data_IF_519629486920
#
_entry.id   IF_519629486920
#
_cell.length_a   1.000
_cell.length_b   1.000
_cell.length_c   1.000
_cell.angle_alpha   90.00
_cell.angle_beta   90.00
_cell.angle_gamma   90.00
#
_symmetry.space_group_name_H-M   'P 1'
#
loop_
_entity.id
_entity.type
_entity.pdbx_description
1 polymer ?
#
# COMPACT_ATOMS: atom_id res chain seq x y z
N UNK A 1 -14.78 3.63 11.65
CA UNK A 1 -13.66 3.36 11.54
C UNK A 1 -12.85 3.01 12.78
N UNK A 2 -11.96 2.41 12.63
CA UNK A 2 -11.03 1.36 13.80
C UNK A 2 -9.87 3.02 13.99
N UNK A 3 -10.27 3.31 15.30
CA UNK A 3 -9.52 4.71 15.62
C UNK A 3 -8.55 3.72 16.56
N UNK A 4 -7.59 3.40 15.56
CA UNK A 4 -5.94 3.04 16.44
C UNK A 4 -5.40 4.49 16.94
N UNK A 5 -5.60 4.28 18.08
CA UNK A 5 -4.46 5.36 18.89
C UNK A 5 -2.94 5.17 18.84
N UNK A 6 -2.42 3.84 18.49
CA UNK A 6 -0.92 4.06 18.67
C UNK A 6 -0.04 3.98 17.33
N UNK A 7 -1.14 3.84 16.40
CA UNK A 7 -0.91 3.46 14.81
C UNK A 7 -1.56 4.10 13.57
N UNK A 8 -1.08 4.57 12.31
CA UNK A 8 -1.45 5.23 11.54
C UNK A 8 -1.81 3.76 10.44
N UNK A 9 -2.60 3.00 9.55
CA UNK A 9 -2.63 2.27 9.13
C UNK A 9 -3.13 2.14 7.76
N UNK A 10 -2.27 2.19 6.69
CA UNK A 10 -2.29 2.24 5.77
C UNK A 10 -2.92 1.19 4.69
N UNK A 11 -4.02 0.98 3.94
CA UNK A 11 -4.07 -0.37 3.48
C UNK A 11 -4.25 -0.21 1.83
N UNK A 12 -3.43 -0.77 0.94
CA UNK A 12 -3.42 -1.34 -0.06
C UNK A 12 -4.01 -2.03 -0.38
N UNK A 13 -5.62 -1.48 -1.49
CA UNK A 13 -6.41 -2.83 -1.93
C UNK A 13 -6.27 -3.99 -2.49
N UNK A 14 -5.08 -3.43 -3.46
CA UNK A 14 -4.06 -4.15 -4.56
C UNK A 14 -3.09 -4.43 -4.43
N UNK A 15 -2.25 -4.47 -2.50
CA UNK A 15 -1.12 -4.16 -2.55
C UNK A 15 -0.30 -5.92 -3.02
N UNK A 16 -0.81 -6.75 -2.72
CA UNK A 16 0.27 -7.67 -3.54
C UNK A 16 0.56 -8.13 -4.79
N UNK A 17 -0.20 -7.41 -5.36
CA UNK A 17 0.53 -6.83 -7.22
C UNK A 17 1.48 -5.64 -6.94
N UNK A 18 1.28 -4.92 -6.15
CA UNK A 18 2.38 -3.88 -5.85
C UNK A 18 3.97 -3.85 -5.37
N UNK A 19 5.09 -4.66 -6.25
CA UNK A 19 6.22 -4.61 -6.11
C UNK A 19 6.86 -3.55 -4.63
N UNK A 20 7.48 -4.29 -3.42
CA UNK A 20 7.98 -3.68 -2.21
C UNK A 20 9.11 -4.07 -2.33
N UNK A 21 10.07 -3.52 -2.54
CA UNK A 21 11.41 -3.41 -2.67
C UNK A 21 12.68 -3.48 -1.30
N UNK A 22 11.71 -1.95 -1.01
CA UNK A 22 12.07 -1.37 0.72
C UNK A 22 11.85 -2.31 1.67
N UNK A 23 10.56 -3.07 1.46
CA UNK A 23 9.89 -4.07 2.94
C UNK A 23 8.62 -3.11 3.36
N UNK A 24 8.24 -2.17 2.80
CA UNK A 24 7.59 -1.51 3.48
C UNK A 24 5.84 -1.81 4.08
N UNK A 25 5.81 -2.81 3.42
CA UNK A 25 4.89 -3.54 3.57
C UNK A 25 4.98 -4.71 5.31
N UNK A 26 4.26 -3.62 6.54
CA UNK A 26 4.52 -4.98 7.79
C UNK A 26 3.15 -5.57 8.21
N UNK A 27 1.91 -5.29 7.43
CA UNK A 27 0.92 -6.14 7.93
C UNK A 27 0.23 -6.36 6.66
N UNK A 28 -1.05 -7.64 6.62
CA UNK A 28 -1.66 -7.97 5.69
C UNK A 28 -0.72 -8.70 4.85
N UNK A 29 0.19 -9.13 5.62
CA UNK A 29 1.30 -10.11 4.46
C UNK A 29 0.12 -11.66 3.85
N UNK A 30 -0.24 -12.05 5.00
CA UNK A 30 -0.79 -13.20 3.95
C UNK A 30 -1.91 -12.90 3.04
N UNK A 31 -2.52 -11.82 3.13
CA UNK A 31 -3.38 -11.58 2.57
C UNK A 31 -3.15 -11.57 0.59
N UNK A 32 -3.52 -12.70 -0.12
CA UNK A 32 -3.83 -12.83 -1.92
C UNK A 32 -3.88 -11.52 -2.47
N UNK A 33 -4.29 -10.20 -1.93
CA UNK A 33 -4.85 -9.40 -2.66
C UNK A 33 -4.96 -7.91 -1.98
N UNK A 34 -4.72 -7.62 -0.62
CA UNK A 34 -4.73 -6.42 -0.18
C UNK A 34 -3.10 -6.21 1.00
N UNK A 35 -2.27 -5.48 1.33
CA UNK A 35 -1.30 -5.00 2.08
C UNK A 35 -1.51 -3.99 2.11
N UNK A 36 -0.94 -3.96 3.77
CA UNK A 36 -1.03 -2.43 4.67
C UNK A 36 0.31 -2.11 5.03
N UNK A 37 0.21 -1.09 5.96
CA UNK A 37 1.55 -0.69 6.36
C UNK A 37 0.87 0.32 7.61
N UNK A 38 0.99 -0.09 8.50
CA UNK A 38 1.28 -0.18 10.22
C UNK A 38 2.28 0.93 10.31
N UNK A 39 2.19 2.37 10.28
CA UNK A 39 2.77 3.27 11.09
C UNK A 39 2.44 3.73 12.56
N UNK A 40 3.79 3.78 13.16
CA UNK A 40 3.53 3.92 14.66
C UNK A 40 4.58 5.54 14.68
N UNK A 41 4.02 6.11 16.04
CA UNK A 41 4.75 7.47 16.54
C UNK A 41 6.37 6.56 17.03
N UNK A 42 6.85 7.66 16.21
CA UNK A 42 8.67 7.43 16.12
C UNK A 42 9.12 6.59 15.24
N UNK A 43 8.41 6.17 13.91
CA UNK A 43 8.69 5.09 13.30
C UNK A 43 9.30 6.17 12.20
N UNK A 44 10.68 5.85 11.18
CA UNK A 44 11.38 6.66 10.57
C UNK A 44 10.80 5.85 9.03
N UNK A 45 9.99 6.77 8.73
CA UNK A 45 9.80 6.76 7.22
C UNK A 45 10.86 6.95 6.43
N UNK A 46 11.31 6.29 5.92
CA UNK A 46 11.47 6.18 4.21
C UNK A 46 10.66 7.03 3.29
N UNK A 47 10.66 8.10 3.16
CA UNK A 47 9.79 9.04 1.83
C UNK A 47 10.12 8.66 1.15
N UNK A 48 11.22 8.51 0.48
CA UNK A 48 11.65 8.08 -0.85
C UNK A 48 10.76 6.58 -1.80
N UNK A 49 11.12 5.46 -0.50
CA UNK A 49 10.76 4.31 -1.11
C UNK A 49 9.28 4.68 -0.79
N UNK A 50 8.16 5.29 0.15
CA UNK A 50 6.93 5.69 0.26
C UNK A 50 6.26 5.94 -0.85
N UNK A 51 6.78 7.20 -1.56
CA UNK A 51 6.52 7.49 -2.80
C UNK A 51 6.63 7.18 -3.76
N UNK A 52 7.43 6.06 -4.10
CA UNK A 52 7.39 4.98 -4.86
C UNK A 52 6.44 4.05 -4.72
N UNK A 53 6.36 3.52 -3.82
CA UNK A 53 5.29 2.39 -3.42
C UNK A 53 3.90 3.23 -3.82
N UNK A 54 3.60 4.72 -3.43
CA UNK A 54 2.43 5.00 -3.60
C UNK A 54 1.98 4.84 -5.28
N UNK A 55 3.54 5.70 -5.96
CA UNK A 55 3.46 5.87 -7.37
C UNK A 55 3.03 4.30 -8.08
N UNK A 56 3.82 3.03 -7.32
CA UNK A 56 3.28 2.18 -7.98
C UNK A 56 2.19 1.45 -8.21
N UNK A 57 1.35 1.57 -6.63
CA UNK A 57 -0.09 1.99 -6.58
C UNK A 57 -0.93 2.36 -7.41
N UNK A 58 -0.54 3.37 -7.74
CA UNK A 58 -1.32 4.25 -8.80
C UNK A 58 -1.30 4.20 -10.26
N UNK A 59 -0.19 3.68 -10.65
CA UNK A 59 -0.15 2.84 -12.09
C UNK A 59 -0.53 1.42 -11.97
N UNK A 60 -0.49 0.41 -11.11
CA UNK A 60 -1.37 -0.72 -10.74
C UNK A 60 -2.90 -0.25 -11.20
N UNK A 61 -3.18 1.01 -10.36
CA UNK A 61 -5.09 1.23 -10.64
C UNK A 61 -5.42 2.13 -11.51
N UNK A 62 -4.53 2.89 -12.64
CA UNK A 62 -4.87 3.49 -13.91
C UNK A 62 -5.12 1.97 -14.74
N UNK A 63 -3.70 1.07 -14.93
CA UNK A 63 -3.76 -0.13 -15.73
C UNK A 63 -4.90 -0.45 -15.88
N UNK A 64 -4.85 -1.08 -14.42
CA UNK A 64 -6.27 -1.42 -13.97
C UNK A 64 -7.88 -1.29 -14.90
N UNK A 65 -8.12 0.22 -14.71
CA UNK A 65 -9.20 1.08 -14.82
C UNK A 65 -9.40 0.63 -16.58
N UNK A 66 -8.10 0.98 -17.02
CA UNK A 66 -7.77 1.20 -18.33
C UNK A 66 -8.29 -0.16 -19.05
N UNK A 67 -8.14 -1.11 -18.03
CA UNK A 67 -9.00 -2.74 -18.84
C UNK A 67 -9.97 -3.13 -18.34
N UNK A 68 -10.72 -2.20 -17.17
CA UNK A 68 -11.72 -2.56 -17.27
C UNK A 68 -12.58 -0.77 -17.93
N UNK A 69 -12.48 -1.21 -19.00
CA UNK A 69 -13.45 -0.22 -19.59
C UNK A 69 -14.00 -0.81 -20.91
N UNK A 70 -15.35 -1.64 -20.54
CA UNK A 70 -15.58 -2.22 -22.14
C UNK A 70 -16.77 -0.59 -22.74
N UNK A 71 -16.79 -0.26 -23.64
CA UNK A 71 -17.90 0.58 -24.62
C UNK A 71 -19.16 -0.01 -24.02
#
# INVERSE_FOLDING_TARGET
>A
GELYKDKVKLTFAKGAAIEDPSGLFNSGLDGNVRRAIDFREGDEIDAQAFKALVRAAVALNVSTRAVKKPR
#
